data_IF_220308109106
#
_entry.id   IF_220308109106
#
_cell.length_a   1.000
_cell.length_b   1.000
_cell.length_c   1.000
_cell.angle_alpha   90.00
_cell.angle_beta   90.00
_cell.angle_gamma   90.00
#
_symmetry.space_group_name_H-M   'P 1'
#
loop_
_entity.id
_entity.type
_entity.pdbx_description
1 polymer ?
#
# COMPACT_ATOMS: atom_id res chain seq x y z
N UNK A 1 6.17 -10.45 9.93
CA UNK A 1 5.68 -11.34 8.87
C UNK A 1 4.40 -11.33 8.96
N UNK A 2 3.61 -12.22 8.59
CA UNK A 2 2.30 -12.50 9.10
C UNK A 2 1.39 -12.08 10.09
N UNK A 3 2.24 -12.64 11.29
CA UNK A 3 1.66 -12.57 12.50
C UNK A 3 1.68 -11.04 13.26
N UNK A 4 2.80 -10.65 12.83
CA UNK A 4 3.16 -9.05 12.93
C UNK A 4 1.95 -8.48 12.39
N UNK A 5 1.28 -8.70 10.90
CA UNK A 5 0.66 -7.99 10.91
C UNK A 5 -0.98 -7.98 10.85
N UNK A 6 -1.00 -9.38 11.18
CA UNK A 6 -2.79 -9.60 11.95
C UNK A 6 -2.53 -9.09 13.60
N UNK A 7 -1.94 -8.81 13.97
CA UNK A 7 -2.25 -8.05 15.64
C UNK A 7 -2.80 -6.30 15.32
N UNK A 8 -2.77 -6.34 14.20
CA UNK A 8 -3.03 -4.45 13.62
C UNK A 8 -4.97 -4.92 13.21
N UNK A 9 -5.28 -6.48 12.77
CA UNK A 9 -6.77 -6.35 12.82
C UNK A 9 -7.00 -7.54 13.44
N UNK A 10 -9.03 -7.31 13.72
CA UNK A 10 -9.57 -8.44 14.76
C UNK A 10 -9.16 -10.00 14.05
N UNK A 11 -9.38 -10.85 14.29
CA UNK A 11 -9.49 -12.28 13.89
C UNK A 11 -10.27 -11.92 12.86
N UNK A 12 -11.64 -11.85 13.02
CA UNK A 12 -12.79 -11.94 11.65
C UNK A 12 -12.15 -11.20 11.08
N UNK A 13 -11.56 -9.88 10.87
CA UNK A 13 -11.15 -8.83 9.34
C UNK A 13 -10.10 -9.71 9.01
N UNK A 14 -8.80 -10.44 9.69
CA UNK A 14 -7.56 -11.08 9.53
C UNK A 14 -8.12 -12.45 8.15
N UNK A 15 -9.32 -12.77 8.98
CA UNK A 15 -9.74 -14.00 8.71
C UNK A 15 -10.28 -14.14 6.89
N UNK A 16 -10.93 -12.81 7.20
CA UNK A 16 -11.90 -12.59 5.67
C UNK A 16 -10.75 -12.10 4.66
N UNK A 17 -9.66 -11.48 4.71
CA UNK A 17 -8.42 -11.40 3.95
C UNK A 17 -7.47 -12.72 2.75
N UNK A 18 -7.86 -12.64 1.53
CA UNK A 18 -6.84 -13.45 1.32
C UNK A 18 -5.94 -13.21 1.30
N UNK A 19 -5.04 -14.60 0.83
CA UNK A 19 -3.68 -14.68 0.93
C UNK A 19 -2.52 -13.57 0.57
N UNK A 20 -3.45 -13.06 -0.98
CA UNK A 20 -2.86 -11.91 -1.54
C UNK A 20 -2.83 -10.77 -1.06
N UNK A 21 -4.22 -10.70 -0.10
CA UNK A 21 -4.74 -9.27 0.42
C UNK A 21 -3.16 -9.06 1.62
N UNK A 22 -3.16 -9.97 2.39
CA UNK A 22 -1.92 -10.74 3.37
C UNK A 22 -0.84 -10.47 2.85
N UNK A 23 -0.29 -10.63 2.13
CA UNK A 23 1.00 -10.55 1.14
C UNK A 23 1.16 -9.07 1.11
N UNK A 24 -0.21 -8.06 0.47
CA UNK A 24 0.23 -6.76 0.26
C UNK A 24 0.51 -5.67 1.84
N UNK A 25 -0.70 -6.23 2.75
CA UNK A 25 0.04 -5.12 4.31
C UNK A 25 1.15 -5.66 4.24
N UNK A 26 1.96 -6.84 4.54
CA UNK A 26 3.58 -6.96 4.87
C UNK A 26 4.02 -6.05 4.10
N UNK A 27 3.72 -6.30 2.79
CA UNK A 27 4.78 -5.29 1.68
C UNK A 27 4.65 -3.62 2.34
N UNK A 28 3.36 -3.47 2.42
CA UNK A 28 2.90 -1.76 2.83
C UNK A 28 3.96 -1.78 4.47
N UNK A 29 3.61 -2.60 5.16
CA UNK A 29 4.72 -2.10 6.26
C UNK A 29 6.24 -2.35 6.13
N UNK A 30 6.60 -3.09 5.61
CA UNK A 30 7.91 -3.42 5.19
C UNK A 30 8.37 -1.91 4.21
N UNK A 31 7.52 -1.76 3.62
CA UNK A 31 8.30 -0.23 2.71
C UNK A 31 8.17 1.00 3.52
N UNK A 32 7.33 0.87 4.79
CA UNK A 32 6.76 2.32 5.53
C UNK A 32 8.13 2.31 6.16
N UNK A 33 8.67 0.71 6.71
CA UNK A 33 9.59 0.94 7.89
C UNK A 33 10.94 1.06 6.86
N UNK A 34 10.93 0.53 5.83
CA UNK A 34 12.24 0.96 5.04
C UNK A 34 12.30 2.87 4.39
N UNK A 35 11.48 3.04 4.22
CA UNK A 35 11.53 4.27 3.79
C UNK A 35 11.90 5.02 5.14
N UNK A 36 11.18 4.80 6.52
CA UNK A 36 11.61 5.91 7.44
C UNK A 36 12.73 5.57 7.85
N UNK A 37 13.23 4.48 7.61
CA UNK A 37 14.64 4.25 7.98
C UNK A 37 15.65 4.99 7.28
N UNK A 38 15.10 5.32 6.06
CA UNK A 38 16.04 5.85 5.10
C UNK A 38 15.96 7.49 5.47
N UNK A 39 15.34 7.87 6.71
CA UNK A 39 14.78 9.33 6.79
C UNK A 39 13.68 10.05 5.81
N UNK A 40 12.96 8.93 5.00
CA UNK A 40 12.06 9.54 4.26
C UNK A 40 10.83 9.74 4.88
N UNK A 41 10.30 11.19 5.36
CA UNK A 41 9.08 11.44 5.86
C UNK A 41 7.40 10.64 4.84
N UNK A 42 6.79 9.37 5.35
CA UNK A 42 5.77 8.93 4.72
C UNK A 42 4.88 8.61 5.84
N UNK A 43 3.40 8.98 5.59
CA UNK A 43 2.86 8.97 6.44
C UNK A 43 2.42 7.23 6.90
N UNK A 44 2.20 7.22 7.93
CA UNK A 44 1.76 6.08 8.03
C UNK A 44 0.67 5.20 8.13
N UNK A 45 0.96 3.96 7.59
CA UNK A 45 -0.54 3.40 6.37
C UNK A 45 -1.65 3.14 7.37
N UNK A 46 -2.72 3.52 7.11
CA UNK A 46 -3.86 3.73 8.10
C UNK A 46 -4.46 2.23 8.55
N UNK A 47 -3.72 1.05 8.31
CA UNK A 47 -3.89 -0.40 9.30
C UNK A 47 -3.14 -0.19 10.48
N UNK A 48 -2.25 0.52 10.22
CA UNK A 48 -0.82 0.50 11.59
C UNK A 48 -1.02 2.01 12.23
N UNK A 49 -2.32 2.70 12.11
CA UNK A 49 -2.57 3.53 13.23
C UNK A 49 -3.61 2.43 14.03
N UNK A 50 -3.31 2.91 15.16
CA UNK A 50 -4.40 1.90 16.40
C UNK A 50 -5.37 2.15 16.41
N UNK A 51 -6.57 1.58 16.76
CA UNK A 51 -7.97 1.94 16.60
C UNK A 51 -7.95 2.70 18.16
N UNK A 52 -7.41 2.81 19.05
CA UNK A 52 -7.22 3.87 19.60
C UNK A 52 -7.26 5.41 19.16
N UNK A 53 -6.94 6.03 18.21
CA UNK A 53 -6.40 7.00 17.69
C UNK A 53 -8.26 8.14 17.26
N UNK A 54 -9.06 7.13 17.22
CA UNK A 54 -10.10 6.99 16.05
C UNK A 54 -11.46 7.67 17.57
N UNK A 55 -10.98 7.67 18.26
CA UNK A 55 -12.04 7.63 19.95
C UNK A 55 -11.76 9.45 20.11
N UNK A 56 -10.89 10.04 19.82
CA UNK A 56 -10.48 11.08 20.26
C UNK A 56 -10.84 12.62 19.49
N UNK A 57 -11.39 12.21 18.11
CA UNK A 57 -12.11 12.95 17.41
C UNK A 57 -13.40 13.05 17.69
N UNK A 58 -13.91 13.30 18.06
CA UNK A 58 -15.57 13.32 18.79
C UNK A 58 -15.90 14.72 19.78
N UNK A 59 -15.23 15.54 19.22
CA UNK A 59 -16.06 17.07 19.84
C UNK A 59 -15.41 17.66 18.68
N UNK A 60 -16.37 17.70 17.08
CA UNK A 60 -17.34 18.99 16.75
C UNK A 60 -17.08 19.07 15.35
N UNK A 61 -17.44 18.17 14.41
CA UNK A 61 -18.59 18.78 13.38
C UNK A 61 -19.31 17.71 12.90
N UNK A 62 -20.79 18.23 13.01
CA UNK A 62 -21.91 17.74 12.59
C UNK A 62 -21.75 17.36 11.38
N UNK A 63 -21.71 16.48 10.54
CA UNK A 63 -22.24 15.63 9.33
C UNK A 63 -22.43 14.64 9.18
N UNK A 64 -23.40 13.77 8.97
CA UNK A 64 -24.13 12.68 8.18
C UNK A 64 -23.34 11.34 7.91
N UNK A 65 -23.43 10.50 8.70
CA UNK A 65 -23.67 9.39 8.06
C UNK A 65 -23.13 8.92 6.85
N UNK A 66 -21.77 8.11 7.33
CA UNK A 66 -21.88 6.66 6.30
C UNK A 66 -20.72 5.51 6.61
N UNK A 67 -21.25 4.51 6.84
CA UNK A 67 -20.37 3.55 7.37
C UNK A 67 -19.75 3.33 6.39
N UNK A 68 -18.52 2.37 7.57
CA UNK A 68 -17.69 1.05 6.64
C UNK A 68 -17.12 1.79 5.36
N UNK A 69 -15.97 2.30 5.40
CA UNK A 69 -15.35 2.67 4.38
C UNK A 69 -14.41 1.15 3.85
N UNK A 70 -15.26 0.47 2.76
CA UNK A 70 -14.93 -0.69 2.31
C UNK A 70 -13.65 -0.36 1.44
N UNK A 71 -12.31 -0.63 2.00
CA UNK A 71 -11.02 -0.86 1.12
C UNK A 71 -10.88 -0.36 0.10
N UNK A 72 -11.04 1.45 -0.15
CA UNK A 72 -10.51 1.75 -1.78
C UNK A 72 -9.30 1.76 -2.00
N UNK A 73 -8.46 0.55 -1.56
CA UNK A 73 -7.57 0.30 -2.32
C UNK A 73 -7.59 -1.00 -2.80
N UNK A 74 -8.64 -2.37 -2.39
CA UNK A 74 -8.70 -3.07 -3.02
C UNK A 74 -9.02 -2.76 -4.64
N UNK A 75 -9.81 -1.46 -4.65
CA UNK A 75 -9.89 -1.59 -5.79
C UNK A 75 -8.62 -0.86 -7.16
N UNK A 76 -7.87 0.04 -6.45
CA UNK A 76 -6.78 0.74 -7.06
C UNK A 76 -5.95 -0.26 -7.34
N UNK A 77 -6.16 -1.97 -6.58
CA UNK A 77 -5.03 -2.65 -7.10
C UNK A 77 -5.36 -3.58 -8.36
N UNK A 78 -6.56 -3.61 -8.66
CA UNK A 78 -6.71 -4.30 -10.21
C UNK A 78 -6.53 -3.44 -11.10
N UNK A 79 -6.18 -2.45 -11.12
CA UNK A 79 -6.61 -1.67 -12.45
C UNK A 79 -4.96 -1.60 -12.93
N UNK A 80 -4.05 -1.89 -12.48
CA UNK A 80 -2.29 -2.16 -13.00
C UNK A 80 -2.65 -3.32 -13.98
N UNK A 81 -3.00 -3.76 -14.95
CA UNK A 81 -3.45 -4.46 -16.20
C UNK A 81 -2.57 -3.74 -17.40
N UNK A 82 -1.17 -2.99 -17.20
CA UNK A 82 -0.86 -2.37 -18.08
C UNK A 82 0.42 -3.60 -18.74
N UNK A 83 -0.05 -3.45 -20.00
CA UNK A 83 0.85 -5.21 -21.08
C UNK A 83 1.82 -3.98 -21.26
N UNK A 84 2.95 -4.08 -20.74
CA UNK A 84 4.14 -3.23 -21.13
C UNK A 84 4.86 -4.58 -22.24
N UNK A 85 4.20 -3.16 -23.05
CA UNK A 85 4.79 -3.51 -24.42
C UNK A 85 6.22 -2.82 -24.25
N UNK A 86 7.24 -4.14 -24.56
CA UNK A 86 8.81 -3.68 -25.07
C UNK A 86 8.55 -3.11 -26.30
N UNK A 87 8.59 -1.96 -26.41
CA UNK A 87 9.52 -1.45 -27.43
C UNK A 87 11.00 -1.58 -27.75
N UNK A 88 11.66 -2.69 -28.09
CA UNK A 88 13.18 -2.91 -28.49
C UNK A 88 13.80 -0.87 -28.87
N UNK A 89 14.45 -0.67 -27.69
CA UNK A 89 15.21 0.71 -27.63
C UNK A 89 16.39 0.25 -28.80
N UNK A 90 16.37 0.99 -29.92
CA UNK A 90 17.23 0.33 -31.10
C UNK A 90 18.72 0.88 -30.37
N UNK A 91 19.47 0.24 -30.41
CA UNK A 91 20.92 0.15 -30.32
C UNK A 91 21.40 1.37 -31.59
N UNK A 92 21.91 2.36 -30.35
CA UNK A 92 22.54 3.50 -31.42
C UNK A 92 23.99 2.77 -32.55
N UNK A 93 23.90 2.19 -33.78
CA UNK A 93 24.77 1.51 -34.83
C UNK A 93 25.88 2.98 -34.01
N UNK A 94 27.42 1.97 -34.15
CA UNK A 94 28.70 1.97 -33.75
C UNK A 94 29.33 2.75 -35.29
N UNK A 95 28.92 4.04 -35.40
CA UNK A 95 30.15 4.57 -36.84
C UNK A 95 31.41 4.52 -36.33
N UNK A 96 31.83 3.76 -37.01
CA UNK A 96 33.63 3.12 -37.24
C UNK A 96 33.75 4.55 -37.63
N UNK A 97 34.35 5.40 -37.76
CA UNK A 97 34.77 6.63 -38.45
C UNK A 97 36.38 6.40 -38.04
N UNK A 98 37.24 5.02 -38.81
CA UNK A 98 38.49 5.33 -38.62
C UNK A 98 39.24 5.56 -40.08
N UNK A 99 39.46 6.72 -40.26
CA UNK A 99 40.76 7.34 -41.40
C UNK A 99 40.48 7.52 -42.71
#
# INVERSE_FOLDING_TARGET
>A
DFEVIATYFSEEEWAKLTKWQKSAYVYMRRNYIRMTGLGVTVNQPVFMRGKEELEYTVHGHDTAESGIWVNTWSHRLRERKTRVIYEEISDPEESDDDE
#
